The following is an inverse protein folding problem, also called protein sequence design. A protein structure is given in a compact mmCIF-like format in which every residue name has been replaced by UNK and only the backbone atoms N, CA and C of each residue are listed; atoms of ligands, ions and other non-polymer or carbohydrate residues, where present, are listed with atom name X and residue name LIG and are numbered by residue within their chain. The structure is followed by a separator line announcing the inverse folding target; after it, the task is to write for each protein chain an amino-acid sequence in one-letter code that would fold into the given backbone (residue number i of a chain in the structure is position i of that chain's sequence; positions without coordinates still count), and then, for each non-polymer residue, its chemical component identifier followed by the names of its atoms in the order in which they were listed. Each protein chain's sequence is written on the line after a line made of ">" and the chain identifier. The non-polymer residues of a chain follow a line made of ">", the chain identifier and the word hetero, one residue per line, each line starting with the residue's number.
data_IF_437422175362
#
_entry.id   IF_437422175362
#
_cell.length_a   1.000
_cell.length_b   1.000
_cell.length_c   1.000
_cell.angle_alpha   90.00
_cell.angle_beta   90.00
_cell.angle_gamma   90.00
#
_symmetry.space_group_name_H-M   'P 1'
#
loop_
_entity.id
_entity.type
_entity.pdbx_description
1 polymer ?
#
# COMPACT_ATOMS: atom_id res chain seq x y z
N UNK A 1 -24.04 -4.27 -3.33
CA UNK A 1 -23.86 -3.74 -4.30
C UNK A 1 -21.94 -4.11 -4.52
N UNK A 2 -21.72 -5.02 -5.37
CA UNK A 2 -20.58 -5.38 -5.32
C UNK A 2 -20.11 -4.37 -5.57
N UNK A 3 -18.67 -3.72 -4.74
CA UNK A 3 -17.88 -2.77 -4.73
C UNK A 3 -16.86 -3.16 -5.90
N UNK A 4 -16.82 -2.46 -7.15
CA UNK A 4 -16.22 -2.94 -8.27
C UNK A 4 -14.89 -3.09 -8.01
N UNK A 5 -13.93 -3.90 -8.04
CA UNK A 5 -12.33 -3.77 -7.90
C UNK A 5 -11.95 -4.48 -8.91
N UNK A 6 -10.44 -4.10 -8.63
CA UNK A 6 -9.37 -4.71 -9.43
C UNK A 6 -8.73 -5.88 -8.90
N UNK A 7 -8.41 -7.24 -9.51
CA UNK A 7 -7.91 -8.32 -8.43
C UNK A 7 -6.50 -7.83 -8.10
N UNK A 8 -6.12 -8.34 -7.10
CA UNK A 8 -5.20 -7.55 -6.31
C UNK A 8 -3.53 -7.99 -7.71
N UNK A 9 -3.57 -9.47 -8.33
CA UNK A 9 -2.31 -9.39 -9.27
C UNK A 9 -2.60 -8.76 -10.61
N UNK A 10 -3.56 -7.90 -10.98
CA UNK A 10 -3.53 -6.65 -11.85
C UNK A 10 -3.15 -5.39 -11.41
N UNK A 11 -3.12 -4.94 -10.00
CA UNK A 11 -3.64 -3.83 -9.14
C UNK A 11 -1.90 -3.36 -9.71
N UNK A 12 -1.86 -2.36 -9.91
CA UNK A 12 -0.79 -1.11 -10.29
C UNK A 12 0.21 -1.29 -9.28
N UNK A 13 -0.41 -0.78 -7.91
CA UNK A 13 -0.44 -0.57 -6.58
C UNK A 13 -1.10 -1.75 -5.91
N UNK A 14 -0.41 -3.02 -5.39
CA UNK A 14 -1.02 -3.81 -4.62
C UNK A 14 -0.94 -3.51 -3.27
N UNK A 15 0.23 -2.84 -2.25
CA UNK A 15 -0.18 -2.41 -0.94
C UNK A 15 0.23 -0.71 -1.01
N UNK A 16 -0.07 -0.05 -0.22
CA UNK A 16 0.12 1.21 0.18
C UNK A 16 0.48 1.88 1.59
N UNK A 17 1.52 2.17 1.95
CA UNK A 17 1.89 2.91 3.14
C UNK A 17 1.68 4.44 3.02
N UNK A 18 1.11 4.72 4.12
CA UNK A 18 0.64 6.17 4.38
C UNK A 18 1.17 6.88 5.63
N UNK A 19 2.59 7.15 6.17
CA UNK A 19 2.68 7.70 6.82
C UNK A 19 2.23 8.98 7.18
N UNK A 20 1.59 9.05 8.67
CA UNK A 20 0.88 10.25 8.99
C UNK A 20 1.36 11.79 9.04
N UNK A 21 3.40 11.28 8.90
CA UNK A 21 4.39 12.68 9.23
C UNK A 21 5.19 11.89 8.73
N UNK A 22 6.28 13.25 7.77
CA UNK A 22 7.53 12.53 7.18
C UNK A 22 8.75 11.86 7.88
N UNK A 23 8.51 11.91 9.16
CA UNK A 23 9.33 11.14 10.10
C UNK A 23 9.70 9.59 10.11
N UNK A 24 8.05 9.11 9.32
CA UNK A 24 7.71 7.93 9.44
C UNK A 24 7.99 7.17 7.96
N UNK A 25 8.49 7.82 7.32
CA UNK A 25 8.71 7.69 5.43
C UNK A 25 10.01 7.07 5.30
N UNK A 26 11.06 6.81 6.31
CA UNK A 26 12.12 5.94 6.13
C UNK A 26 11.28 4.28 6.28
N UNK A 27 10.96 4.69 7.99
CA UNK A 27 10.32 3.19 8.28
C UNK A 27 9.17 2.31 7.14
N UNK A 28 8.46 3.35 6.71
CA UNK A 28 7.88 2.73 5.70
C UNK A 28 8.53 2.38 3.68
N UNK A 29 9.97 3.16 3.75
CA UNK A 29 10.47 2.33 2.57
C UNK A 29 11.23 1.15 3.04
N UNK A 30 11.19 0.57 4.25
CA UNK A 30 11.91 -0.32 4.59
C UNK A 30 10.87 -1.62 4.82
N UNK A 31 9.56 -0.93 4.79
CA UNK A 31 8.57 -2.05 4.58
C UNK A 31 8.09 -2.06 2.87
N UNK A 32 8.60 -1.54 2.14
CA UNK A 32 7.96 -1.40 0.94
C UNK A 32 9.26 -2.49 0.86
N UNK A 33 11.04 -1.97 0.86
CA UNK A 33 11.27 -2.92 0.27
C UNK A 33 11.60 -4.59 0.66
N UNK A 34 10.99 -4.77 2.11
CA UNK A 34 11.02 -6.37 2.46
C UNK A 34 9.66 -6.55 2.05
N UNK A 35 8.86 -6.29 1.24
CA UNK A 35 7.80 -6.78 0.52
C UNK A 35 7.71 -6.72 -1.23
N UNK A 36 9.04 -5.44 -1.51
CA UNK A 36 9.61 -5.82 -2.66
C UNK A 36 10.28 -7.09 -2.89
N UNK A 37 11.10 -7.50 -1.87
CA UNK A 37 12.07 -8.87 -1.70
C UNK A 37 10.99 -9.84 -2.57
N UNK A 38 9.63 -9.83 -1.79
CA UNK A 38 8.43 -10.77 -2.46
C UNK A 38 8.03 -10.61 -3.23
N UNK A 39 8.02 -9.64 -4.20
CA UNK A 39 7.95 -9.06 -5.56
C UNK A 39 6.01 -8.58 -5.28
N UNK A 40 6.14 -8.29 -4.26
CA UNK A 40 4.74 -7.29 -4.03
C UNK A 40 4.80 -5.98 -4.05
N UNK A 41 4.15 -5.49 -5.22
CA UNK A 41 4.15 -4.02 -5.70
C UNK A 41 3.75 -3.13 -4.64
N UNK A 42 4.30 -2.65 -3.72
CA UNK A 42 4.47 -1.80 -2.72
C UNK A 42 4.67 -0.34 -3.15
N UNK A 43 4.39 0.90 -2.39
CA UNK A 43 4.23 2.39 -2.18
C UNK A 43 4.22 3.00 -0.60
N UNK A 44 5.43 4.15 -0.86
CA UNK A 44 4.81 5.04 0.16
C UNK A 44 4.42 6.07 -0.68
N UNK A 45 3.03 6.70 0.50
CA UNK A 45 2.18 8.03 -0.35
C UNK A 45 2.65 8.82 0.63
N UNK A 46 3.95 9.73 0.42
CA UNK A 46 5.11 10.83 0.60
C UNK A 46 4.34 12.34 0.55
N UNK A 47 3.58 12.16 -0.55
CA UNK A 47 2.85 13.77 -0.54
C UNK A 47 2.55 14.05 0.45
N UNK A 48 2.67 15.79 0.50
CA UNK A 48 2.75 16.48 1.16
C UNK A 48 1.19 17.14 1.21
N UNK A 49 0.07 16.57 1.32
CA UNK A 49 -1.03 16.20 1.67
C UNK A 49 -1.38 15.42 3.01
N UNK A 50 -2.94 15.75 3.33
CA UNK A 50 -3.58 15.40 4.67
C UNK A 50 -3.61 13.77 4.45
N UNK A 51 -3.59 12.94 5.49
CA UNK A 51 -3.84 11.45 5.35
C UNK A 51 -4.93 11.31 4.79
N UNK A 52 -5.98 12.20 5.58
CA UNK A 52 -7.75 11.84 4.92
C UNK A 52 -7.09 11.80 3.05
N UNK A 53 -6.55 13.13 2.20
CA UNK A 53 -6.48 13.01 1.49
C UNK A 53 -6.01 12.26 0.88
N UNK A 54 -4.70 11.45 1.67
CA UNK A 54 -4.19 10.05 1.00
C UNK A 54 -4.83 8.97 0.91
N UNK A 55 -5.75 8.81 1.86
CA UNK A 55 -6.35 7.45 1.92
C UNK A 55 -8.00 7.91 0.49
N UNK A 56 -8.28 8.81 0.55
CA UNK A 56 -9.59 9.02 -0.01
C UNK A 56 -8.74 9.03 -1.67
N UNK A 57 -6.78 8.93 -2.39
CA UNK A 57 -6.55 8.57 -3.01
C UNK A 57 -6.19 7.54 -3.28
N UNK A 58 -5.70 6.60 -2.42
CA UNK A 58 -5.70 4.79 -1.99
C UNK A 58 -6.80 4.41 -2.66
N UNK A 59 -8.03 5.05 -2.10
CA UNK A 59 -9.52 4.48 -1.79
C UNK A 59 -9.46 4.48 -3.92
N UNK A 60 -9.40 5.76 -4.62
CA UNK A 60 -9.57 6.12 -5.54
C UNK A 60 -8.77 5.68 -7.04
N UNK A 61 -7.49 4.97 -6.49
CA UNK A 61 -6.49 4.15 -6.86
C UNK A 61 -6.53 2.97 -7.12
N UNK A 62 -8.12 2.51 -5.87
CA UNK A 62 -8.05 1.04 -6.21
C UNK A 62 -7.24 0.29 -5.55
N UNK A 63 -6.15 1.06 -4.30
CA UNK A 63 -5.10 0.49 -3.95
C UNK A 63 -5.62 -0.82 -2.87
N UNK A 64 -5.41 -2.67 -3.53
CA UNK A 64 -6.03 -3.61 -2.17
C UNK A 64 -6.17 -3.68 -0.82
N UNK A 65 -4.87 -2.85 -1.01
CA UNK A 65 -3.81 -3.12 0.47
C UNK A 65 -3.63 -1.61 1.09
N UNK A 66 -3.84 -0.90 2.09
CA UNK A 66 -3.58 0.47 2.73
C UNK A 66 -3.14 0.29 4.03
N UNK A 67 -2.27 1.01 4.45
CA UNK A 67 -1.78 0.93 6.06
C UNK A 67 -1.42 2.27 6.81
N UNK A 68 -2.22 2.61 7.51
CA UNK A 68 -1.48 4.50 8.02
C UNK A 68 -0.60 3.79 9.10
N UNK A 69 0.65 4.67 8.93
CA UNK A 69 1.88 4.26 9.74
C UNK A 69 2.13 5.23 10.37
N UNK A 70 1.65 5.61 11.66
CA UNK A 70 2.57 6.91 12.84
C UNK A 70 3.37 5.70 14.00
N UNK A 71 3.91 6.24 14.88
CA UNK A 71 4.33 5.98 16.11
C UNK A 71 4.00 4.33 16.63
N UNK A 72 2.75 4.46 16.50
CA UNK A 72 1.99 3.52 17.36
C UNK A 72 2.41 2.26 16.58
N UNK A 73 2.08 1.97 15.06
CA UNK A 73 2.36 1.35 14.03
C UNK A 73 3.73 0.72 14.43
N UNK A 74 4.48 2.07 13.61
CA UNK A 74 6.21 1.56 13.97
C UNK A 74 6.56 1.23 15.44
N UNK A 75 6.29 1.49 16.30
CA UNK A 75 7.00 0.84 17.59
C UNK A 75 6.00 -0.58 18.14
N UNK A 76 4.95 -1.24 17.48
CA UNK A 76 4.81 -2.22 17.62
C UNK A 76 4.52 -3.12 16.71
N UNK A 77 5.27 -2.65 15.21
CA UNK A 77 4.95 -3.80 14.09
C UNK A 77 4.21 -4.09 13.95
N UNK A 78 2.92 -3.63 14.13
CA UNK A 78 1.70 -4.06 13.87
C UNK A 78 0.66 -3.15 13.37
N UNK A 79 0.10 -3.05 12.05
CA UNK A 79 -0.33 -2.47 11.12
C UNK A 79 -1.62 -2.64 10.94
N UNK A 80 -2.58 -1.38 11.26
CA UNK A 80 -4.01 -0.99 10.60
C UNK A 80 -4.07 -1.37 9.45
N UNK A 81 -4.27 -2.59 8.60
CA UNK A 81 -4.40 -2.90 6.92
C UNK A 81 -6.16 -2.88 6.57
N UNK A 82 -6.57 -1.52 6.05
CA UNK A 82 -7.84 -1.74 5.17
C UNK A 82 -7.73 -2.63 3.81
N UNK A 83 -8.54 -3.49 4.00
CA UNK A 83 -8.29 -4.90 3.05
C UNK A 83 -9.90 -4.52 2.31
N UNK A 84 -9.48 -3.51 1.10
CA UNK A 84 -10.60 -2.99 0.11
C UNK A 84 -11.66 -3.92 -0.81
N UNK A 85 -10.87 -5.48 -0.76
CA UNK A 85 -11.98 -6.68 -0.87
C UNK A 85 -12.80 -7.12 0.20
N UNK A 86 -12.84 -6.86 1.42
CA UNK A 86 -13.56 -7.39 2.48
C UNK A 86 -14.17 -6.27 3.18
N UNK A 87 -13.76 -4.77 2.74
CA UNK A 87 -14.32 -3.70 3.43
C UNK A 87 -14.07 -3.20 4.79
N UNK A 88 -13.29 -3.62 5.01
CA UNK A 88 -12.82 -3.99 6.66
C UNK A 88 -11.10 -3.61 6.97
N UNK A 89 -10.79 -3.08 8.06
CA UNK A 89 -9.71 -3.25 8.67
C UNK A 89 -8.83 -4.50 9.22
N UNK A 90 -8.03 -5.08 9.17
CA UNK A 90 -7.05 -5.74 9.89
C UNK A 90 -6.06 -5.42 10.87
N UNK A 91 -6.12 -5.53 11.54
CA UNK A 91 -4.22 -5.71 12.44
C UNK A 91 -4.03 -6.67 12.42
N UNK A 92 -2.20 -6.62 11.16
CA UNK A 92 -1.58 -7.55 11.32
C UNK A 92 0.01 -7.09 11.15
N UNK A 93 0.74 -8.06 11.57
CA UNK A 93 2.22 -7.88 11.07
C UNK A 93 2.85 -8.12 9.48
N UNK A 94 3.68 -7.40 9.81
CA UNK A 94 4.29 -6.81 8.06
C UNK A 94 4.48 -8.74 7.14
N UNK A 95 4.87 -9.78 7.94
CA UNK A 95 4.63 -10.72 7.27
C UNK A 95 3.66 -12.01 7.52
N UNK A 96 2.58 -11.54 7.74
CA UNK A 96 1.09 -11.71 7.58
C UNK A 96 0.79 -11.24 6.64
N UNK A 97 0.76 -9.53 6.51
CA UNK A 97 0.42 -9.52 5.10
C UNK A 97 1.12 -9.63 4.22
N UNK A 98 2.25 -9.54 3.73
CA UNK A 98 2.81 -10.40 2.73
C UNK A 98 2.31 -11.58 2.64
N UNK A 99 1.98 -12.57 3.53
CA UNK A 99 1.01 -14.12 3.26
C UNK A 99 -0.26 -13.55 2.69
N UNK A 100 -0.26 -12.71 3.34
CA UNK A 100 -2.29 -12.32 2.56
C UNK A 100 -2.20 -12.14 1.11
N UNK A 101 -1.35 -10.92 0.83
CA UNK A 101 -1.50 -10.74 0.05
C UNK A 101 -0.21 -11.57 -1.31
N UNK A 102 0.70 -12.49 -1.07
CA UNK A 102 0.64 -13.68 -2.03
C UNK A 102 -0.14 -14.61 -1.98
N UNK A 103 -1.41 -15.10 -1.11
CA UNK A 103 -2.42 -15.94 -1.17
C UNK A 103 -2.95 -15.22 -2.08
N UNK A 104 -3.66 -13.86 -2.18
CA UNK A 104 -4.50 -13.53 -2.88
C UNK A 104 -4.07 -13.60 -4.44
N UNK A 105 -2.69 -12.91 -4.53
CA UNK A 105 -2.05 -12.99 -5.93
C UNK A 105 -2.07 -14.47 -6.45
N UNK A 106 -2.01 -15.56 -5.95
CA UNK A 106 -1.68 -16.90 -5.99
C UNK A 106 -1.34 -17.13 -7.16
N UNK A 107 -0.58 -17.93 -8.11
CA UNK A 107 0.49 -18.14 -9.46
C UNK A 107 0.02 -17.24 -10.09
N UNK A 108 -0.48 -16.11 -10.17
CA UNK A 108 -0.91 -15.13 -11.62
C UNK A 108 0.75 -14.85 -11.91
N UNK A 109 0.89 -14.05 -12.72
CA UNK A 109 2.20 -13.46 -13.01
C UNK A 109 2.58 -12.44 -12.78
N UNK A 110 3.33 -12.64 -11.49
CA UNK A 110 4.08 -11.26 -10.93
C UNK A 110 5.03 -10.70 -12.00
N UNK A 111 4.79 -9.44 -11.55
CA UNK A 111 5.87 -8.05 -12.12
C UNK A 111 6.20 -7.64 -11.34
N UNK A 112 7.68 -7.33 -11.35
CA UNK A 112 8.66 -6.24 -10.12
C UNK A 112 7.37 -5.03 -10.43
N UNK A 113 7.71 -4.11 -9.23
CA UNK A 113 7.56 -2.70 -9.67
C UNK A 113 7.91 -1.95 -10.80
N UNK A 114 7.72 -1.27 -11.51
CA UNK A 114 8.24 -0.22 -12.78
C UNK A 114 7.57 0.92 -12.68
N UNK A 115 6.46 1.06 -11.28
CA UNK A 115 6.98 2.46 -10.80
C UNK A 115 7.83 3.09 -9.13
N UNK A 116 8.22 4.15 -8.80
CA UNK A 116 9.02 4.99 -7.90
C UNK A 116 8.62 4.34 -6.76
N UNK A 117 8.99 4.48 -5.56
CA UNK A 117 8.24 3.57 -4.14
C UNK A 117 7.65 4.85 -3.73
N UNK A 118 8.47 6.09 -4.24
CA UNK A 118 7.33 7.58 -3.39
C UNK A 118 6.06 7.82 -4.40
N UNK A 119 4.96 7.78 -4.06
CA UNK A 119 4.21 8.29 -4.95
C UNK A 119 4.30 9.59 -5.28
N UNK A 120 5.11 10.41 -4.57
CA UNK A 120 5.25 11.97 -4.87
C UNK A 120 6.40 12.13 -6.49
N UNK A 121 6.72 10.99 -6.98
CA UNK A 121 7.92 11.06 -7.64
C UNK A 121 7.06 10.11 -8.90
N UNK A 122 6.07 10.01 -9.24
CA UNK A 122 5.05 8.93 -10.08
C UNK A 122 4.71 10.28 -11.13
N UNK A 123 4.89 9.96 -12.24
CA UNK A 123 4.51 10.58 -13.41
C UNK A 123 2.96 11.20 -13.07
N UNK A 124 2.53 12.19 -12.85
CA UNK A 124 1.72 13.35 -12.73
C UNK A 124 0.98 13.52 -14.73
N UNK A 125 -0.07 12.81 -14.94
CA UNK A 125 -0.32 13.55 -16.00
C UNK A 125 -1.58 14.90 -15.85
N UNK A 126 -1.19 15.65 -15.76
CA UNK A 126 -1.81 16.95 -15.79
C UNK A 126 -2.22 17.12 -16.88
N UNK A 127 -3.67 16.82 -16.95
CA UNK A 127 -4.52 17.36 -18.31
C UNK A 127 -4.60 18.72 -18.30
N UNK A 128 -3.77 19.56 -19.36
CA UNK A 128 -4.19 20.86 -19.90
C UNK A 128 -5.37 20.95 -20.61
#
# INVERSE_FOLDING_TARGET
>A
METPRLPTWLSPTQVRFIPVSDEHVQHCDELVDRLGEATIRADVDDRHESVGKRIARAETDWVPYYAVVGDREQSSEEYGVNIRSQDEERTMTLDELRNTVRADIHELPDRNRYLPQHLSNHPRFVGH
#
